data_IF_184897458063
#
_entry.id   IF_184897458063
#
_cell.length_a   1.000
_cell.length_b   1.000
_cell.length_c   1.000
_cell.angle_alpha   90.00
_cell.angle_beta   90.00
_cell.angle_gamma   90.00
#
_symmetry.space_group_name_H-M   'P 1'
#
loop_
_entity.id
_entity.type
_entity.pdbx_description
1 polymer ?
#
# COMPACT_ATOMS: atom_id res chain seq x y z
N UNK A 1 42.67 -8.83 4.90
CA UNK A 1 41.16 -9.77 4.77
C UNK A 1 39.80 -8.91 5.92
N UNK A 2 40.34 -9.48 7.15
CA UNK A 2 39.45 -8.94 7.97
C UNK A 2 38.50 -7.78 7.87
N UNK A 3 39.32 -6.35 7.62
CA UNK A 3 39.15 -5.41 7.98
C UNK A 3 38.46 -4.75 6.58
N UNK A 4 38.25 -5.67 5.27
CA UNK A 4 37.56 -5.16 4.34
C UNK A 4 36.14 -5.91 4.25
N UNK A 5 36.03 -6.86 5.39
CA UNK A 5 34.64 -7.81 5.30
C UNK A 5 33.99 -6.95 6.50
N UNK A 6 34.64 -6.01 7.48
CA UNK A 6 34.43 -5.49 8.45
C UNK A 6 33.68 -3.71 8.37
N UNK A 7 34.35 -3.24 7.10
CA UNK A 7 33.94 -2.18 6.36
C UNK A 7 32.98 -2.36 5.31
N UNK A 8 32.53 -3.40 4.15
CA UNK A 8 31.59 -4.41 3.67
C UNK A 8 30.09 -4.42 4.79
N UNK A 9 30.46 -5.07 5.84
CA UNK A 9 29.05 -5.02 6.69
C UNK A 9 29.06 -4.03 7.31
N UNK A 10 29.80 -3.05 7.67
CA UNK A 10 29.05 -1.53 7.75
C UNK A 10 28.52 -0.61 7.00
N UNK A 11 29.37 -1.05 5.60
CA UNK A 11 28.38 -0.39 4.57
C UNK A 11 26.53 -0.99 4.46
N UNK A 12 26.89 -2.49 4.42
CA UNK A 12 25.70 -2.71 3.75
C UNK A 12 24.99 -2.59 5.22
N UNK A 13 24.93 -2.38 6.46
CA UNK A 13 24.51 -2.13 7.75
C UNK A 13 23.46 -0.90 7.68
N UNK A 14 24.82 0.52 7.16
CA UNK A 14 24.52 1.94 6.98
C UNK A 14 23.18 2.10 5.36
N UNK A 15 23.38 0.93 4.40
CA UNK A 15 22.50 0.79 3.29
C UNK A 15 21.00 0.32 3.92
N UNK A 16 20.74 -0.68 5.07
CA UNK A 16 19.88 -1.47 5.23
C UNK A 16 19.30 -0.51 6.17
N UNK A 17 19.62 0.12 7.02
CA UNK A 17 18.72 1.32 7.79
C UNK A 17 18.13 2.62 7.24
N UNK A 18 18.71 2.74 6.00
CA UNK A 18 18.79 3.90 5.01
C UNK A 18 17.30 3.51 4.74
N UNK A 19 17.45 2.27 3.75
CA UNK A 19 16.44 1.95 3.16
C UNK A 19 14.95 1.17 4.18
N UNK A 20 15.35 1.06 5.57
CA UNK A 20 14.35 0.66 6.48
C UNK A 20 13.32 2.19 6.61
N UNK A 21 14.14 3.22 6.99
CA UNK A 21 14.03 4.74 7.40
C UNK A 21 13.16 5.25 6.13
N UNK A 22 13.64 4.91 5.08
CA UNK A 22 12.62 5.04 3.89
C UNK A 22 10.97 4.18 3.80
N UNK A 23 11.07 2.47 4.17
CA UNK A 23 10.03 2.75 3.99
C UNK A 23 8.85 2.49 5.54
N UNK A 24 9.72 2.76 6.74
CA UNK A 24 8.81 3.22 7.44
C UNK A 24 8.10 5.07 6.98
N UNK A 25 8.49 5.52 7.20
CA UNK A 25 8.01 6.99 5.83
C UNK A 25 7.27 6.75 5.48
N UNK A 26 7.42 6.02 4.04
CA UNK A 26 6.07 5.55 3.14
C UNK A 26 5.00 5.16 4.01
N UNK A 27 5.71 3.77 5.03
CA UNK A 27 4.42 3.38 5.70
C UNK A 27 3.77 4.33 7.01
N UNK A 28 4.19 5.16 7.67
CA UNK A 28 4.12 6.39 8.38
C UNK A 28 2.84 6.76 7.10
N UNK A 29 2.94 7.50 5.74
CA UNK A 29 2.15 7.90 5.12
C UNK A 29 0.69 7.29 4.33
N UNK A 30 1.26 5.83 4.67
CA UNK A 30 0.07 5.12 4.14
C UNK A 30 -1.01 4.50 5.26
N UNK A 31 -0.48 4.93 6.69
CA UNK A 31 -1.01 4.08 7.78
C UNK A 31 -2.72 4.83 7.66
N UNK A 32 -2.71 6.25 7.53
CA UNK A 32 -4.44 6.86 7.07
C UNK A 32 -5.14 5.58 6.83
N UNK A 33 -4.83 5.61 5.30
CA UNK A 33 -5.51 5.06 4.47
C UNK A 33 -6.18 3.43 4.89
N UNK A 34 -5.01 2.90 5.73
CA UNK A 34 -5.24 1.51 6.50
C UNK A 34 -6.28 1.43 7.35
N UNK A 35 -6.71 2.81 7.69
CA UNK A 35 -7.60 2.82 8.89
C UNK A 35 -9.33 3.49 8.86
N UNK A 36 -9.33 3.94 7.32
CA UNK A 36 -10.48 4.04 7.42
C UNK A 36 -11.76 2.62 7.19
N UNK A 37 -12.66 3.01 7.74
CA UNK A 37 -14.05 2.24 7.56
C UNK A 37 -14.24 1.83 6.12
N UNK A 38 -14.56 0.26 6.24
CA UNK A 38 -14.65 -0.51 4.74
C UNK A 38 -15.68 0.21 4.84
N UNK A 39 -16.79 1.14 4.44
CA UNK A 39 -18.23 2.08 4.49
C UNK A 39 -17.66 2.85 3.63
N UNK A 40 -16.60 3.55 3.99
CA UNK A 40 -16.27 4.96 3.68
C UNK A 40 -15.16 4.71 2.00
N UNK A 41 -14.63 3.84 2.08
CA UNK A 41 -13.58 2.55 0.79
C UNK A 41 -14.73 2.23 -0.10
N UNK A 42 -15.65 1.68 0.65
CA UNK A 42 -16.85 1.46 -0.66
C UNK A 42 -17.73 2.57 -1.57
N UNK A 43 -18.02 3.73 -0.68
CA UNK A 43 -18.40 4.52 -1.02
C UNK A 43 -17.19 5.32 -2.21
N UNK A 44 -16.22 5.70 -1.95
CA UNK A 44 -15.37 6.16 -3.11
C UNK A 44 -14.95 5.34 -4.17
N UNK A 45 -15.14 4.00 -4.01
CA UNK A 45 -15.43 3.43 -5.68
C UNK A 45 -16.43 2.79 -5.99
N UNK A 46 -17.87 2.99 -5.77
CA UNK A 46 -19.02 3.56 -6.36
C UNK A 46 -18.85 4.88 -7.07
N UNK A 47 -18.29 6.34 -6.40
CA UNK A 47 -17.75 7.31 -6.90
C UNK A 47 -16.89 7.59 -8.18
N UNK A 48 -15.82 6.58 -7.67
CA UNK A 48 -15.07 5.92 -9.07
C UNK A 48 -15.74 5.35 -9.86
N UNK A 49 -16.32 4.65 -9.64
CA UNK A 49 -16.99 3.75 -10.79
C UNK A 49 -17.77 4.58 -11.77
N UNK A 50 -18.71 5.42 -11.36
CA UNK A 50 -19.59 6.04 -11.59
C UNK A 50 -19.37 7.22 -12.39
N UNK A 51 -17.88 7.81 -12.06
CA UNK A 51 -17.41 9.47 -12.65
C UNK A 51 -16.91 9.49 -13.61
N UNK A 52 -15.81 7.57 -13.58
CA UNK A 52 -14.37 7.68 -14.45
C UNK A 52 -15.23 7.07 -15.71
N UNK A 53 -15.88 5.86 -15.47
CA UNK A 53 -15.93 5.06 -16.39
C UNK A 53 -14.75 4.07 -16.84
N UNK A 54 -14.07 3.89 -14.89
CA UNK A 54 -13.36 2.62 -15.52
C UNK A 54 -14.05 1.69 -14.75
N UNK A 55 -13.42 0.65 -15.43
CA UNK A 55 -13.83 -0.80 -15.01
C UNK A 55 -13.63 -1.04 -13.33
N UNK A 56 -14.42 -1.50 -12.70
CA UNK A 56 -14.52 -1.69 -11.14
C UNK A 56 -13.80 -2.66 -10.23
N UNK A 57 -13.52 -3.97 -11.57
CA UNK A 57 -12.48 -4.35 -11.27
C UNK A 57 -11.50 -4.10 -10.88
N UNK A 58 -10.71 -2.78 -11.16
CA UNK A 58 -9.51 -2.37 -11.07
C UNK A 58 -9.04 -1.77 -9.84
N UNK A 59 -9.97 -1.72 -9.21
CA UNK A 59 -9.69 -1.03 -7.07
C UNK A 59 -9.52 -2.81 -6.23
N UNK A 60 -10.11 -3.81 -7.64
CA UNK A 60 -9.86 -5.37 -6.78
C UNK A 60 -7.81 -5.58 -6.96
N UNK A 61 -7.62 -4.84 -8.15
CA UNK A 61 -5.94 -5.23 -8.03
C UNK A 61 -5.19 -4.53 -6.90
N UNK A 62 -5.77 -3.48 -6.07
CA UNK A 62 -4.89 -2.71 -5.49
C UNK A 62 -4.23 -3.46 -4.05
N UNK A 63 -4.93 -3.89 -3.29
CA UNK A 63 -4.60 -4.95 -2.25
C UNK A 63 -5.65 -6.42 -2.01
N UNK A 64 -5.38 -7.24 -0.97
CA UNK A 64 -6.27 -8.09 -0.52
C UNK A 64 -7.40 -7.27 0.43
N UNK A 65 -7.20 -6.19 0.72
CA UNK A 65 -8.45 -5.51 1.07
C UNK A 65 -9.29 -4.99 0.39
N UNK A 66 -8.96 -4.20 -0.23
CA UNK A 66 -9.62 -3.51 -1.56
C UNK A 66 -10.10 -4.54 -1.93
N UNK A 67 -9.99 -5.42 -2.57
CA UNK A 67 -10.51 -6.73 -3.26
C UNK A 67 -11.20 -7.50 -2.54
N UNK A 68 -11.43 -7.42 -1.15
CA UNK A 68 -12.65 -7.80 -0.69
C UNK A 68 -13.98 -6.98 -0.33
N UNK A 69 -13.23 -5.75 -0.06
CA UNK A 69 -14.49 -4.38 0.06
C UNK A 69 -15.37 -4.43 -1.54
N UNK A 70 -14.82 -4.26 -2.63
CA UNK A 70 -15.01 -4.43 -3.94
C UNK A 70 -16.29 -5.31 -4.53
N UNK A 71 -15.65 -7.02 -4.11
CA UNK A 71 -16.82 -7.90 -3.95
C UNK A 71 -17.35 -8.01 -3.14
N UNK A 72 -17.44 -7.27 -2.04
CA UNK A 72 -18.46 -7.06 -0.89
C UNK A 72 -19.82 -6.00 -1.17
N UNK A 73 -19.59 -5.57 -1.79
CA UNK A 73 -19.90 -3.95 -2.75
C UNK A 73 -20.86 -4.04 -4.21
N UNK A 74 -21.96 -4.47 -4.03
CA UNK A 74 -23.49 -5.10 -5.06
C UNK A 74 -23.21 -3.99 -5.71
N UNK A 75 -23.10 -2.91 -5.16
CA UNK A 75 -23.60 -1.39 -6.35
C UNK A 75 -22.52 -1.22 -6.95
N UNK A 76 -21.21 -1.61 -7.12
CA UNK A 76 -20.20 -1.46 -7.85
C UNK A 76 -20.12 -2.45 -9.39
N UNK A 77 -21.12 -3.17 -9.86
CA UNK A 77 -21.17 -4.29 -10.52
C UNK A 77 -22.48 -3.79 -11.37
#
# INVERSE_FOLDING_TARGET
EIVWIQLLMDDLQSQLEEKQGEIWTLKGMISPLKHFPNEIISRVFEEYAAGLAYPPWIVGHICSRWRGIALATPNLW
#
